data_IF_621440035597
#
_entry.id   IF_621440035597
#
_cell.length_a   1.000
_cell.length_b   1.000
_cell.length_c   1.000
_cell.angle_alpha   90.00
_cell.angle_beta   90.00
_cell.angle_gamma   90.00
#
_symmetry.space_group_name_H-M   'P 1'
#
loop_
_entity.id
_entity.type
_entity.pdbx_description
1 polymer ?
#
# COMPACT_ATOMS: atom_id res chain seq x y z
N UNK A 1 -6.31 -6.28 24.47
CA UNK A 1 -6.55 -5.32 23.58
C UNK A 1 -6.75 -5.89 22.38
N UNK A 2 -7.66 -6.56 21.67
CA UNK A 2 -8.11 -6.62 20.20
C UNK A 2 -7.76 -5.77 19.23
N UNK A 3 -7.13 -5.98 18.63
CA UNK A 3 -6.57 -4.98 17.32
C UNK A 3 -7.38 -5.85 15.87
N UNK A 4 -8.65 -5.61 15.81
CA UNK A 4 -8.91 -5.34 14.18
C UNK A 4 -9.23 -6.39 13.59
N UNK A 5 -10.43 -6.71 13.51
CA UNK A 5 -11.35 -7.72 12.78
C UNK A 5 -11.06 -7.00 11.12
N UNK A 6 -10.77 -6.95 10.17
CA UNK A 6 -10.48 -6.27 9.04
C UNK A 6 -12.11 -6.16 8.50
N UNK A 7 -12.59 -4.79 8.81
CA UNK A 7 -14.12 -4.41 8.71
C UNK A 7 -13.81 -4.27 7.15
N UNK A 8 -14.45 -5.04 6.13
CA UNK A 8 -14.82 -4.86 4.47
C UNK A 8 -15.45 -3.38 4.60
N UNK A 9 -14.35 -2.52 3.88
CA UNK A 9 -14.56 -0.94 3.63
C UNK A 9 -15.29 -1.21 2.26
N UNK A 10 -16.37 -0.34 1.71
CA UNK A 10 -16.84 -0.15 0.57
C UNK A 10 -15.45 1.11 -0.36
N UNK A 11 -14.63 1.24 0.45
CA UNK A 11 -14.05 2.69 -0.31
C UNK A 11 -12.76 2.07 -1.56
N UNK A 12 -12.16 3.20 -1.92
CA UNK A 12 -11.61 2.54 -2.93
C UNK A 12 -9.87 3.26 -2.22
N UNK A 13 -8.60 2.29 -2.59
CA UNK A 13 -7.53 2.23 -2.01
C UNK A 13 -6.94 3.08 -3.32
N UNK A 14 -6.54 4.45 -3.34
CA UNK A 14 -5.88 4.93 -4.34
C UNK A 14 -4.08 5.55 -4.03
N UNK A 15 -3.78 5.38 -4.89
CA UNK A 15 -2.19 5.06 -4.85
C UNK A 15 -1.58 6.61 -4.98
N UNK A 16 -0.67 6.94 -4.59
CA UNK A 16 0.12 8.29 -4.40
C UNK A 16 0.67 8.50 -4.99
N UNK A 17 1.08 8.76 -6.72
CA UNK A 17 3.00 8.64 -7.06
C UNK A 17 3.26 9.67 -6.35
N UNK A 18 3.24 10.75 -5.98
CA UNK A 18 4.21 11.87 -5.39
C UNK A 18 4.56 11.55 -3.50
N UNK A 19 3.90 10.26 -3.46
CA UNK A 19 4.47 10.02 -2.01
C UNK A 19 5.85 9.43 -1.99
N UNK A 20 6.85 9.42 -3.12
CA UNK A 20 8.30 9.17 -2.90
C UNK A 20 8.98 10.30 -1.84
N UNK A 21 9.78 9.22 -0.81
CA UNK A 21 10.47 7.48 -1.04
C UNK A 21 9.02 6.84 -0.64
N UNK A 22 8.44 7.62 0.56
CA UNK A 22 7.55 6.40 0.91
C UNK A 22 6.19 6.46 0.78
N UNK A 23 6.32 5.57 -0.67
CA UNK A 23 5.29 5.20 -1.70
C UNK A 23 4.01 4.69 -0.63
N UNK A 24 2.68 4.99 -0.61
CA UNK A 24 1.54 4.61 -0.28
C UNK A 24 0.38 5.03 -1.03
N UNK A 25 -0.26 4.12 -0.72
CA UNK A 25 -1.95 3.74 -1.13
C UNK A 25 -3.06 4.63 0.16
N UNK A 26 -4.00 5.90 -0.13
CA UNK A 26 -4.90 5.81 0.94
C UNK A 26 -6.19 5.54 0.67
N UNK A 27 -6.65 5.06 1.47
CA UNK A 27 -8.38 4.62 1.25
C UNK A 27 -9.39 5.98 1.66
N UNK A 28 -9.83 6.26 0.41
CA UNK A 28 -11.23 7.75 0.72
C UNK A 28 -12.15 7.91 1.32
N UNK A 29 -12.33 6.34 2.28
CA UNK A 29 -13.67 6.22 2.73
C UNK A 29 -12.83 6.11 4.40
N UNK A 30 -12.24 5.22 4.77
CA UNK A 30 -11.69 4.96 5.92
C UNK A 30 -10.66 5.85 7.20
N UNK A 31 -10.37 6.28 6.20
CA UNK A 31 -8.27 6.85 6.30
C UNK A 31 -7.26 5.70 6.56
N UNK A 32 -7.25 4.91 6.07
CA UNK A 32 -6.88 3.47 6.33
C UNK A 32 -5.32 4.07 5.08
N UNK A 33 -4.56 3.97 5.35
CA UNK A 33 -2.82 3.85 4.74
C UNK A 33 -2.16 2.60 4.52
N UNK A 34 -2.17 2.35 3.38
CA UNK A 34 -1.58 1.31 2.85
C UNK A 34 0.32 1.77 2.89
N UNK A 35 1.09 1.35 3.28
CA UNK A 35 2.47 1.77 3.12
C UNK A 35 2.87 0.62 2.13
N UNK A 36 3.96 1.08 1.17
CA UNK A 36 4.64 -0.29 0.41
C UNK A 36 5.81 -0.25 1.06
N UNK A 37 6.56 -1.54 0.89
CA UNK A 37 8.11 -1.68 0.78
C UNK A 37 9.00 -0.73 0.96
N UNK A 38 9.52 -0.42 2.09
CA UNK A 38 10.95 0.98 1.93
C UNK A 38 12.42 0.13 1.00
N UNK A 39 11.87 -0.59 0.45
CA UNK A 39 12.92 -1.16 -0.35
C UNK A 39 12.65 -1.12 -2.03
N UNK A 40 11.19 -0.32 -2.03
CA UNK A 40 10.90 -0.20 -3.37
C UNK A 40 11.32 1.42 -4.05
N UNK A 41 12.30 0.84 -4.91
CA UNK A 41 12.64 2.04 -5.76
C UNK A 41 11.49 3.12 -7.09
N UNK A 42 10.48 2.00 -7.31
CA UNK A 42 9.56 3.01 -8.18
C UNK A 42 8.23 2.05 -7.89
N UNK A 43 7.58 2.79 -8.19
CA UNK A 43 6.02 2.29 -8.21
C UNK A 43 4.83 2.71 -9.51
N UNK A 44 4.62 1.38 -10.34
CA UNK A 44 3.74 2.43 -11.37
C UNK A 44 2.23 1.51 -11.25
N UNK A 45 1.12 2.17 -11.79
CA UNK A 45 -0.02 1.20 -12.27
C UNK A 45 1.08 0.76 -13.59
N UNK A 46 0.16 -1.01 -13.27
CA UNK A 46 0.43 -1.45 -14.32
C UNK A 46 -1.02 -1.40 -15.80
N UNK A 47 -1.32 -1.91 -16.82
CA UNK A 47 -2.23 -1.71 -17.30
C UNK A 47 -3.08 -2.84 -17.26
N UNK A 48 -2.63 -4.06 -16.69
CA UNK A 48 -3.59 -5.23 -16.43
C UNK A 48 -4.10 -4.89 -14.65
N UNK A 49 -4.94 -5.97 -14.76
CA UNK A 49 -6.23 -6.15 -13.72
C UNK A 49 -5.88 -7.37 -12.77
N UNK A 50 -6.03 -7.42 -11.82
CA UNK A 50 -6.08 -8.60 -10.92
C UNK A 50 -7.52 -9.76 -10.93
N UNK A 51 -7.50 -10.82 -11.62
CA UNK A 51 -8.10 -11.59 -12.37
C UNK A 51 -9.31 -12.42 -11.34
N UNK A 52 -8.76 -12.57 -9.59
CA UNK A 52 -9.68 -12.24 -8.69
C UNK A 52 -10.54 -11.51 -7.68
N UNK A 53 -10.07 -10.28 -7.98
CA UNK A 53 -10.80 -8.89 -6.92
C UNK A 53 -10.82 -7.88 -8.16
N UNK A 54 -10.62 -7.67 -9.42
CA UNK A 54 -10.78 -6.72 -10.48
C UNK A 54 -9.82 -5.49 -10.24
N UNK A 55 -9.37 -5.61 -8.77
CA UNK A 55 -7.72 -4.31 -8.87
C UNK A 55 -6.91 -4.01 -9.83
N UNK A 56 -6.64 -2.86 -10.21
CA UNK A 56 -5.46 -2.63 -10.84
C UNK A 56 -3.91 -3.18 -10.41
N UNK A 57 -3.02 -3.58 -11.04
CA UNK A 57 -1.80 -4.35 -10.90
C UNK A 57 -1.53 -2.76 -10.56
N UNK A 58 -0.37 -3.23 -9.67
CA UNK A 58 1.12 -2.28 -9.28
C UNK A 58 2.40 -2.89 -9.16
N UNK A 59 3.48 -2.54 -10.34
CA UNK A 59 4.38 -2.58 -10.74
C UNK A 59 5.44 -1.74 -10.05
N UNK A 60 6.33 -2.89 -9.06
CA UNK A 60 6.84 -2.50 -8.15
C UNK A 60 8.26 -3.20 -8.78
N UNK A 61 9.31 -1.69 -8.16
CA UNK A 61 10.53 -2.21 -9.19
C UNK A 61 11.61 -1.86 -7.55
N UNK A 62 12.45 -2.61 -7.40
CA UNK A 62 12.95 -2.47 -6.16
C UNK A 62 14.42 -2.26 -6.19
N UNK A 63 15.25 -1.60 -5.09
CA UNK A 63 16.54 -0.92 -5.35
C UNK A 63 17.38 -2.33 -5.36
N UNK A 64 18.35 -2.07 -6.51
CA UNK A 64 19.38 -3.93 -7.01
C UNK A 64 20.09 -3.73 -5.90
N UNK A 65 20.75 -2.83 -4.67
CA UNK A 65 21.61 -3.05 -3.74
C UNK A 65 21.22 -3.78 -2.83
N UNK A 66 19.86 -3.84 -2.38
CA UNK A 66 19.08 -4.61 -1.59
C UNK A 66 18.75 -6.08 -2.15
N UNK A 67 18.69 -7.63 -1.44
CA UNK A 67 18.20 -8.66 -1.45
C UNK A 67 16.79 -8.33 -2.02
N UNK A 68 16.52 -9.37 -3.00
CA UNK A 68 15.08 -9.09 -3.28
C UNK A 68 14.20 -9.79 -1.82
N UNK A 69 12.72 -8.91 -1.65
CA UNK A 69 11.92 -9.62 -0.74
C UNK A 69 11.76 -10.60 -0.56
N UNK A 70 11.56 -11.77 0.43
CA UNK A 70 11.44 -13.24 0.43
C UNK A 70 10.35 -13.64 0.29
N UNK A 71 10.14 -14.33 -0.89
CA UNK A 71 8.69 -14.53 -1.96
C UNK A 71 8.51 -14.04 -2.87
N UNK A 72 9.58 -12.62 -2.94
CA UNK A 72 9.05 -11.75 -4.24
C UNK A 72 10.33 -11.88 -5.31
N UNK A 73 10.38 -12.25 -6.93
CA UNK A 73 11.22 -11.99 -7.27
C UNK A 73 11.51 -11.14 -7.63
N UNK A 74 13.33 -10.82 -7.94
CA UNK A 74 13.70 -9.24 -8.37
C UNK A 74 13.33 -8.66 -10.04
N UNK A 75 12.38 -9.91 -10.18
CA UNK A 75 11.45 -9.62 -12.00
C UNK A 75 10.21 -9.77 -11.75
N UNK A 76 9.53 -9.55 -10.34
CA UNK A 76 7.60 -9.83 -10.43
C UNK A 76 7.30 -8.50 -10.58
N UNK A 77 7.17 -8.14 -11.90
CA UNK A 77 6.70 -6.88 -11.66
C UNK A 77 5.46 -6.04 -11.83
N UNK A 78 4.21 -6.94 -11.67
CA UNK A 78 2.94 -6.76 -11.16
C UNK A 78 2.38 -7.53 -10.13
N UNK A 79 2.00 -6.96 -9.04
CA UNK A 79 1.51 -7.51 -7.98
C UNK A 79 0.06 -6.37 -7.58
N UNK A 80 -0.98 -7.57 -6.88
CA UNK A 80 -2.19 -6.87 -6.50
C UNK A 80 -2.04 -6.35 -5.03
N UNK A 81 -2.28 -5.24 -4.92
CA UNK A 81 -2.35 -4.75 -3.40
C UNK A 81 -3.27 -5.75 -2.24
N UNK A 82 -4.48 -6.49 -3.09
CA UNK A 82 -5.12 -7.14 -1.89
C UNK A 82 -5.39 -8.40 -1.90
N UNK A 83 -4.52 -9.71 -3.14
CA UNK A 83 -4.70 -10.83 -3.24
C UNK A 83 -3.57 -11.23 -3.15
N UNK A 84 -2.41 -10.30 -2.89
CA UNK A 84 -1.02 -11.09 -3.14
C UNK A 84 -0.19 -10.72 -1.41
N UNK A 85 -0.38 -12.18 -0.73
CA UNK A 85 0.06 -12.26 0.37
C UNK A 85 1.36 -11.98 0.92
N UNK A 86 2.56 -12.39 0.06
CA UNK A 86 3.60 -12.23 -0.09
C UNK A 86 4.07 -10.40 -0.11
N UNK A 87 3.16 -9.76 -0.96
CA UNK A 87 3.41 -8.14 -0.51
C UNK A 87 2.96 -7.27 0.50
N UNK A 88 1.65 -8.24 0.82
CA UNK A 88 0.72 -7.82 1.78
C UNK A 88 1.77 -7.97 3.63
N UNK A 89 2.60 -8.46 3.41
CA UNK A 89 3.62 -9.22 4.73
C UNK A 89 4.50 -8.13 4.93
N UNK A 90 4.90 -7.60 2.86
CA UNK A 90 6.00 -6.41 3.46
C UNK A 90 5.78 -4.73 3.33
N UNK A 91 4.36 -5.21 3.23
CA UNK A 91 3.51 -3.41 3.72
C UNK A 91 3.27 -3.13 4.95
N UNK A 92 3.56 -2.04 5.11
CA UNK A 92 2.85 -1.59 6.43
C UNK A 92 1.76 -1.11 6.17
N UNK A 93 0.61 -0.82 7.53
CA UNK A 93 -0.73 -0.33 7.38
C UNK A 93 -0.83 0.59 9.06
N UNK A 94 -1.35 1.69 8.42
CA UNK A 94 -1.62 2.72 9.47
C UNK A 94 -3.05 3.29 9.21
N UNK A 95 -3.51 4.52 9.95
CA UNK A 95 -4.55 4.80 9.65
C UNK A 95 -3.78 6.26 9.79
N UNK A 96 -4.68 7.65 8.87
CA UNK A 96 -4.49 8.78 8.92
C UNK A 96 -5.07 9.17 10.15
N UNK A 97 -3.94 9.81 11.36
CA UNK A 97 -5.12 10.65 12.57
C UNK A 97 -5.47 11.74 12.29
N UNK A 98 -6.93 11.80 11.90
CA UNK A 98 -7.21 13.47 11.98
C UNK A 98 -6.36 14.08 12.88
N UNK A 99 -5.99 15.33 12.90
CA UNK A 99 -5.25 16.82 13.92
C UNK A 99 -6.59 16.64 15.01
N UNK A 100 -6.45 15.77 16.25
CA UNK A 100 -7.16 16.40 17.20
C UNK A 100 -7.26 18.07 17.32
N UNK A 101 -8.17 18.47 16.92
CA UNK A 101 -8.07 20.22 16.90
C UNK A 101 -7.80 20.45 18.73
N UNK A 102 -6.67 20.64 18.59
CA UNK A 102 -6.39 21.32 20.09
C UNK A 102 -6.25 22.92 19.61
N UNK A 103 -7.96 23.01 20.00
CA UNK A 103 -8.61 23.82 20.26
C UNK A 103 -7.67 25.79 21.37
N UNK A 104 -6.91 25.79 21.08
CA UNK A 104 -6.35 26.77 21.48
C UNK A 104 -7.15 28.38 21.06
N UNK A 105 -8.21 28.12 21.79
CA UNK A 105 -9.20 29.34 22.27
C UNK A 105 -8.66 29.92 23.65
N UNK A 106 -7.35 31.35 22.94
CA UNK A 106 -7.22 32.27 23.88
C UNK A 106 -7.14 33.61 23.24
#
# INVERSE_FOLDING_TARGET
GEWGEKKACPGTLVFIPTSQPKWRADCIVCNFILYFPEVTHKVTPAQMKCIECGTTLMNFVFHKDKPPPKGLAQEERELCLKCNDALNELCGEGLMRRPKGSGRGR
#
